data_IF_982852880007
#
_entry.id   IF_982852880007
#
_cell.length_a   1.000
_cell.length_b   1.000
_cell.length_c   1.000
_cell.angle_alpha   90.00
_cell.angle_beta   90.00
_cell.angle_gamma   90.00
#
_symmetry.space_group_name_H-M   'P 1'
#
loop_
_entity.id
_entity.type
_entity.pdbx_description
1 polymer ?
#
# COMPACT_ATOMS: atom_id res chain seq x y z
N UNK A 1 -3.66 5.43 14.78
CA UNK A 1 -3.93 4.56 13.34
C UNK A 1 -4.93 4.42 13.35
N UNK A 2 -5.36 4.26 11.72
CA UNK A 2 -7.05 4.08 11.98
C UNK A 2 -6.84 2.20 11.60
N UNK A 3 -7.68 1.96 12.50
CA UNK A 3 -8.35 0.59 12.85
C UNK A 3 -8.69 -0.60 11.43
N UNK A 4 -8.30 0.52 10.26
CA UNK A 4 -8.07 -0.57 9.48
C UNK A 4 -7.43 -0.34 8.17
N UNK A 5 -6.01 -0.29 8.66
CA UNK A 5 -4.73 -0.17 7.62
C UNK A 5 -4.58 -1.53 7.36
N UNK A 6 -3.83 -1.19 6.12
CA UNK A 6 -3.85 -2.96 5.24
C UNK A 6 -2.00 -2.64 5.16
N UNK A 7 -1.83 -4.36 4.96
CA UNK A 7 0.04 -3.71 4.76
C UNK A 7 0.05 -5.23 4.21
N UNK A 8 1.42 -5.15 3.46
CA UNK A 8 1.71 -6.25 2.36
C UNK A 8 3.58 -6.57 2.52
N UNK A 9 4.13 -7.88 2.78
CA UNK A 9 5.83 -7.41 2.66
C UNK A 9 6.02 -7.81 0.93
N UNK A 10 6.81 -7.27 0.65
CA UNK A 10 7.47 -7.54 -0.62
C UNK A 10 9.20 -7.34 -0.87
N UNK A 11 9.31 -8.23 -0.79
CA UNK A 11 10.86 -8.70 -0.34
C UNK A 11 11.67 -8.07 0.22
N UNK A 12 12.22 -7.21 0.76
CA UNK A 12 12.89 -6.20 1.95
C UNK A 12 12.21 -5.26 2.63
N UNK A 13 11.13 -4.92 2.17
CA UNK A 13 10.20 -3.48 2.44
C UNK A 13 8.64 -3.95 2.62
N UNK A 14 7.99 -3.14 3.76
CA UNK A 14 6.68 -3.67 3.81
C UNK A 14 6.17 -2.26 3.42
N UNK A 15 4.80 -3.06 2.53
CA UNK A 15 3.84 -1.60 2.22
C UNK A 15 2.83 -1.32 3.06
N UNK A 16 2.25 -0.43 3.40
CA UNK A 16 1.42 0.16 4.08
C UNK A 16 0.54 1.22 3.69
N UNK A 17 -1.32 0.78 3.80
CA UNK A 17 -2.17 1.60 3.22
C UNK A 17 -3.20 1.90 4.59
N UNK A 18 -2.91 3.00 5.09
CA UNK A 18 -4.30 3.69 5.86
C UNK A 18 -5.23 4.36 4.77
N UNK A 19 -5.61 5.31 5.68
CA UNK A 19 -7.13 5.68 5.02
C UNK A 19 -6.54 7.34 3.55
N UNK A 20 -5.23 8.07 3.90
CA UNK A 20 -4.90 8.94 3.48
C UNK A 20 -3.45 8.75 2.77
N UNK A 21 -3.01 7.80 3.24
CA UNK A 21 -1.45 7.56 2.16
C UNK A 21 -1.32 5.93 2.29
N UNK A 22 -0.34 5.94 1.07
CA UNK A 22 0.35 5.23 0.83
C UNK A 22 2.06 5.07 0.86
N UNK A 23 2.64 3.84 1.85
CA UNK A 23 4.05 4.20 2.11
C UNK A 23 4.81 2.93 2.01
N UNK A 24 5.72 2.87 1.82
CA UNK A 24 7.01 2.10 1.50
C UNK A 24 7.82 1.90 3.07
N UNK A 25 7.46 0.68 3.76
CA UNK A 25 9.03 0.85 5.09
C UNK A 25 9.59 -0.18 4.82
N UNK A 26 11.16 0.42 5.27
CA UNK A 26 12.25 -0.46 5.58
C UNK A 26 12.87 -0.76 6.69
N UNK A 27 12.19 -1.75 7.64
CA UNK A 27 12.16 -2.01 9.07
C UNK A 27 13.74 -1.90 9.06
N UNK A 28 14.95 -2.43 7.93
CA UNK A 28 16.39 -2.47 8.41
C UNK A 28 16.79 -0.84 8.73
N UNK A 29 16.86 -0.18 7.95
CA UNK A 29 17.00 1.47 7.64
C UNK A 29 16.40 2.66 8.46
N UNK A 30 14.92 1.57 8.98
CA UNK A 30 13.92 2.24 10.23
C UNK A 30 13.17 3.65 8.98
N UNK A 31 13.57 3.50 8.01
CA UNK A 31 12.90 4.70 6.98
C UNK A 31 11.84 4.40 6.08
N UNK A 32 10.73 5.65 6.41
CA UNK A 32 9.33 5.27 4.79
C UNK A 32 9.36 6.19 4.02
N UNK A 33 8.97 5.91 2.77
CA UNK A 33 9.01 6.15 1.73
C UNK A 33 7.77 6.43 1.13
N UNK A 34 6.70 7.68 1.42
CA UNK A 34 5.36 8.01 0.12
C UNK A 34 5.54 6.81 -1.63
N UNK A 35 4.37 5.88 -1.76
CA UNK A 35 5.04 5.29 -3.23
C UNK A 35 3.93 5.61 -3.90
N UNK A 36 3.04 6.51 -3.91
CA UNK A 36 2.25 7.60 -4.11
C UNK A 36 0.88 8.10 -3.42
N UNK A 37 1.25 9.41 -3.91
CA UNK A 37 -0.43 10.34 -3.53
C UNK A 37 -2.02 9.38 -3.35
N UNK A 38 -2.13 9.07 -2.47
CA UNK A 38 -3.76 8.54 -2.50
C UNK A 38 -4.64 9.50 -3.17
N UNK A 39 -5.46 9.58 -4.09
CA UNK A 39 -5.76 10.68 -4.71
C UNK A 39 -7.26 10.76 -4.02
N UNK A 40 -7.78 10.12 -2.83
CA UNK A 40 -9.18 10.04 -2.56
C UNK A 40 -8.89 9.39 -1.38
N UNK A 41 -9.12 9.50 0.37
CA UNK A 41 -9.35 9.15 1.64
C UNK A 41 -9.77 7.60 1.12
N UNK A 42 -9.43 6.78 0.92
CA UNK A 42 -9.65 5.21 1.24
C UNK A 42 -10.37 4.82 2.52
N UNK A 43 -11.18 3.99 2.39
CA UNK A 43 -12.26 2.92 3.52
C UNK A 43 -11.87 1.59 3.18
N UNK A 44 -11.72 0.83 4.05
CA UNK A 44 -12.15 -0.77 3.91
C UNK A 44 -11.27 -0.96 2.61
N UNK A 45 -9.95 -1.63 3.21
CA UNK A 45 -9.16 -1.80 2.09
C UNK A 45 -8.26 -3.24 2.51
N UNK A 46 -7.90 -3.52 1.12
CA UNK A 46 -7.28 -5.27 1.31
C UNK A 46 -6.09 -4.97 0.47
N UNK A 47 -5.44 -5.26 0.69
CA UNK A 47 -3.98 -5.54 -0.19
C UNK A 47 -3.47 -6.84 -0.26
N UNK A 48 -2.92 -6.91 -1.56
CA UNK A 48 -2.37 -8.39 -1.72
C UNK A 48 -1.43 -8.14 -2.96
N UNK A 49 -0.03 -9.25 -2.83
CA UNK A 49 0.76 -9.24 -3.96
C UNK A 49 0.37 -10.20 -4.71
N UNK A 50 0.45 -9.88 -5.99
CA UNK A 50 0.27 -11.00 -7.15
C UNK A 50 1.31 -10.59 -8.57
N UNK A 51 2.39 -11.41 -8.89
CA UNK A 51 3.01 -11.38 -9.79
C UNK A 51 4.18 -10.04 -9.33
N UNK A 52 4.62 -9.81 -8.27
CA UNK A 52 5.17 -8.77 -7.97
C UNK A 52 4.54 -7.27 -7.72
N UNK A 53 3.43 -7.81 -8.38
CA UNK A 53 3.23 -6.14 -7.81
C UNK A 53 2.15 -6.35 -6.43
N UNK A 54 1.78 -5.29 -6.07
CA UNK A 54 1.05 -4.87 -5.02
C UNK A 54 0.03 -4.14 -5.40
N UNK A 55 -1.57 -4.57 -5.45
CA UNK A 55 -2.94 -4.45 -5.26
C UNK A 55 -3.75 -4.08 -4.23
N UNK A 56 -3.87 -3.15 -3.78
CA UNK A 56 -5.00 -2.79 -3.18
C UNK A 56 -6.74 -2.28 -3.38
N UNK A 57 -7.36 -2.89 -2.68
CA UNK A 57 -8.50 -3.05 -3.32
C UNK A 57 -9.23 -1.68 -2.33
N UNK A 58 -9.87 -1.40 -2.26
CA UNK A 58 -10.29 -0.25 -1.61
C UNK A 58 -11.58 0.77 -1.87
N UNK A 59 -12.83 0.63 -0.85
CA UNK A 59 -14.03 0.99 -1.11
C UNK A 59 -14.37 2.62 -0.50
N UNK A 60 -14.49 3.40 -1.39
CA UNK A 60 -15.38 4.80 -0.77
C UNK A 60 -16.25 5.49 -0.77
N UNK A 61 -17.14 5.25 -2.23
CA UNK A 61 -17.98 5.41 -2.78
C UNK A 61 -18.25 4.50 -3.95
N UNK A 62 -17.23 3.81 -4.65
CA UNK A 62 -17.07 3.04 -5.97
C UNK A 62 -15.91 2.17 -5.15
N UNK A 63 -15.91 1.05 -5.59
CA UNK A 63 -14.59 -0.02 -5.57
C UNK A 63 -13.43 1.06 -6.67
N UNK A 64 -12.32 0.50 -5.89
CA UNK A 64 -11.22 1.05 -6.71
C UNK A 64 -9.99 -0.29 -6.20
N UNK A 65 -9.15 -0.28 -7.53
CA UNK A 65 -8.03 -1.01 -7.38
C UNK A 65 -7.10 -0.33 -7.72
N UNK A 66 -5.77 -0.01 -6.82
CA UNK A 66 -4.75 0.15 -7.07
C UNK A 66 -3.61 -0.64 -7.30
N UNK A 67 -2.74 -0.24 -8.21
CA UNK A 67 -1.56 -1.67 -8.84
C UNK A 67 -0.38 -0.37 -8.40
N UNK A 68 0.86 -1.04 -7.74
CA UNK A 68 1.40 -0.27 -7.20
C UNK A 68 2.76 -1.52 -7.89
N UNK A 69 3.73 -1.05 -8.53
CA UNK A 69 5.23 -1.83 -8.97
C UNK A 69 6.35 -1.44 -8.06
N UNK A 70 6.51 -2.24 -7.05
CA UNK A 70 7.79 -2.01 -6.29
C UNK A 70 9.32 -2.15 -6.87
N UNK A 71 9.91 -1.26 -6.82
CA UNK A 71 11.11 -1.02 -7.84
C UNK A 71 12.46 -2.09 -7.68
N UNK A 72 11.76 -3.23 -6.07
CA UNK A 72 12.39 -4.55 -6.40
C UNK A 72 12.06 -5.37 -7.46
N UNK A 73 11.60 -4.76 -8.43
CA UNK A 73 10.94 -6.01 -9.27
C UNK A 73 10.97 -5.12 -10.90
N UNK A 74 11.93 -4.59 -10.80
CA UNK A 74 13.15 -4.19 -11.91
C UNK A 74 14.07 -4.73 -12.21
#
# INVERSE_FOLDING_TARGET
>A
MSPHASFVPVGSKTYVFNDLEALSVDCASHTLQPISDMPQRMLRKVANVVDGKVYLIAWRKTLMVFVYEPEENK
#
